data_IF_525468550486
#
_entry.id   IF_525468550486
#
_cell.length_a   1.000
_cell.length_b   1.000
_cell.length_c   1.000
_cell.angle_alpha   90.00
_cell.angle_beta   90.00
_cell.angle_gamma   90.00
#
_symmetry.space_group_name_H-M   'P 1'
#
loop_
_entity.id
_entity.type
_entity.pdbx_description
1 polymer ?
#
# COMPACT_ATOMS: atom_id res chain seq x y z
N UNK A 1 31.12 31.84 -6.37
CA UNK A 1 30.19 32.50 -5.00
C UNK A 1 28.68 32.50 -5.13
N UNK A 2 28.13 32.89 -6.02
CA UNK A 2 26.66 32.94 -5.74
C UNK A 2 26.18 31.34 -6.13
N UNK A 3 27.01 30.60 -7.48
CA UNK A 3 25.83 29.43 -7.55
C UNK A 3 26.76 28.63 -6.41
N UNK A 4 27.78 28.44 -5.94
CA UNK A 4 28.30 27.86 -4.19
C UNK A 4 27.03 28.15 -3.24
N UNK A 5 26.77 29.56 -3.23
CA UNK A 5 26.09 29.93 -2.05
C UNK A 5 24.49 29.59 -2.10
N UNK A 6 23.78 28.95 -3.25
CA UNK A 6 22.21 28.39 -3.35
C UNK A 6 22.42 27.01 -3.48
N UNK A 7 23.54 26.74 -4.38
CA UNK A 7 23.48 24.62 -4.12
C UNK A 7 23.98 24.20 -3.07
N UNK A 8 24.13 25.04 -2.11
CA UNK A 8 24.36 24.92 -0.48
C UNK A 8 23.58 24.36 0.48
N UNK A 9 21.92 25.41 0.05
CA UNK A 9 21.01 24.83 0.99
C UNK A 9 19.24 23.88 0.74
N UNK A 10 19.66 23.18 1.66
CA UNK A 10 18.57 22.22 1.46
C UNK A 10 16.65 22.30 1.19
N UNK A 11 16.61 23.66 0.78
CA UNK A 11 15.19 23.90 0.23
C UNK A 11 15.15 24.36 -1.15
N UNK A 12 15.59 24.34 -1.52
CA UNK A 12 15.22 24.20 -3.68
C UNK A 12 13.86 23.51 -3.71
N UNK A 13 13.03 23.90 -3.73
CA UNK A 13 12.18 23.86 -5.12
C UNK A 13 12.12 24.00 -6.15
N UNK A 14 11.65 23.36 -7.12
CA UNK A 14 12.44 23.42 -8.59
C UNK A 14 11.85 24.88 -9.23
N UNK A 15 10.88 25.44 -8.45
CA UNK A 15 10.64 27.08 -8.68
C UNK A 15 12.08 27.75 -8.80
N UNK A 16 12.76 27.44 -7.17
CA UNK A 16 13.78 28.65 -7.06
C UNK A 16 15.17 28.31 -7.87
N UNK A 17 15.04 27.09 -7.84
CA UNK A 17 16.07 26.56 -8.67
C UNK A 17 15.93 27.01 -10.58
N UNK A 18 14.56 27.54 -11.27
CA UNK A 18 14.60 28.31 -12.09
C UNK A 18 14.93 29.68 -11.51
N UNK A 19 14.06 30.24 -10.68
CA UNK A 19 14.31 31.39 -9.98
C UNK A 19 15.78 32.42 -10.35
N UNK A 20 17.03 31.17 -10.16
CA UNK A 20 18.25 31.44 -9.87
C UNK A 20 18.89 31.64 -11.45
N UNK A 21 17.93 31.08 -12.79
CA UNK A 21 18.22 31.16 -14.29
C UNK A 21 18.09 33.07 -14.74
N UNK A 22 16.64 33.25 -14.03
CA UNK A 22 15.99 34.45 -13.98
C UNK A 22 17.03 35.80 -13.49
N UNK A 23 17.23 35.09 -12.37
CA UNK A 23 18.15 36.37 -11.89
C UNK A 23 19.59 36.25 -12.07
N UNK A 24 20.48 35.57 -12.87
CA UNK A 24 21.38 35.58 -13.54
C UNK A 24 21.44 36.17 -15.13
N UNK A 25 20.18 35.99 -15.47
CA UNK A 25 19.98 36.80 -17.06
C UNK A 25 19.34 38.32 -16.36
N UNK A 26 19.15 38.61 -15.51
CA UNK A 26 18.72 39.99 -15.44
C UNK A 26 20.03 40.78 -15.34
N UNK A 27 20.94 39.56 -14.42
CA UNK A 27 22.14 40.47 -14.14
C UNK A 27 23.45 40.76 -15.11
N UNK A 28 22.70 40.23 -16.79
CA UNK A 28 23.34 39.54 -17.74
C UNK A 28 24.81 38.85 -17.32
N UNK A 29 24.49 38.22 -16.53
CA UNK A 29 25.14 36.51 -16.42
C UNK A 29 25.16 35.60 -17.08
N UNK A 30 24.72 35.78 -18.77
CA UNK A 30 23.86 34.91 -20.05
C UNK A 30 24.95 33.30 -19.97
N UNK A 31 26.41 33.39 -19.34
CA UNK A 31 27.33 32.35 -19.83
C UNK A 31 26.73 31.69 -18.77
N UNK A 32 27.02 31.99 -17.30
CA UNK A 32 26.64 30.76 -16.39
C UNK A 32 25.34 30.24 -16.01
N UNK A 33 24.01 31.68 -16.70
CA UNK A 33 22.28 31.25 -17.19
C UNK A 33 22.38 30.19 -17.55
N UNK A 34 22.73 30.02 -18.91
CA UNK A 34 22.84 28.89 -19.65
C UNK A 34 23.37 27.27 -19.27
N UNK A 35 24.74 27.45 -18.50
CA UNK A 35 25.57 26.42 -18.22
C UNK A 35 24.22 25.91 -17.10
N UNK A 36 23.69 26.52 -16.35
CA UNK A 36 23.05 25.91 -15.20
C UNK A 36 21.53 25.93 -15.83
N UNK A 37 21.06 26.26 -16.80
CA UNK A 37 19.97 26.11 -17.66
C UNK A 37 19.88 24.47 -18.16
N UNK A 38 21.12 24.10 -19.03
CA UNK A 38 21.36 22.86 -19.72
C UNK A 38 21.59 21.91 -18.58
N UNK A 39 21.81 22.10 -17.47
CA UNK A 39 22.06 21.43 -15.61
C UNK A 39 20.95 20.77 -15.54
N UNK A 40 19.83 22.31 -14.98
CA UNK A 40 18.17 21.72 -14.49
C UNK A 40 17.47 21.26 -15.87
N UNK A 41 17.87 21.39 -17.04
CA UNK A 41 17.10 20.54 -18.27
C UNK A 41 17.29 18.99 -18.25
N UNK A 42 18.58 18.76 -18.05
CA UNK A 42 19.44 17.09 -17.69
C UNK A 42 18.21 16.42 -16.76
N UNK A 43 18.79 17.69 -15.67
CA UNK A 43 18.50 17.21 -14.04
C UNK A 43 16.44 16.73 -14.50
N UNK A 44 16.05 17.47 -14.93
CA UNK A 44 14.31 17.87 -14.82
C UNK A 44 13.78 16.71 -15.85
N UNK A 45 14.60 16.51 -16.79
CA UNK A 45 14.39 15.13 -18.09
C UNK A 45 14.68 14.14 -17.09
N UNK A 46 16.17 13.49 -16.37
CA UNK A 46 16.26 12.56 -15.97
C UNK A 46 15.05 11.90 -14.82
N UNK A 47 14.53 13.22 -14.30
CA UNK A 47 13.76 12.49 -12.90
C UNK A 47 12.25 13.03 -13.47
N UNK A 48 12.00 13.03 -14.75
CA UNK A 48 10.67 13.41 -15.14
C UNK A 48 9.93 14.25 -14.75
N UNK A 49 10.58 15.19 -14.04
CA UNK A 49 9.29 16.64 -13.90
C UNK A 49 9.11 17.66 -14.78
N UNK A 50 7.86 16.72 -15.26
CA UNK A 50 7.74 17.83 -16.51
C UNK A 50 7.03 19.07 -16.73
N UNK A 51 6.71 19.43 -15.48
CA UNK A 51 5.98 20.73 -15.26
C UNK A 51 7.24 21.70 -14.71
N UNK A 52 8.63 21.27 -14.08
CA UNK A 52 9.26 22.13 -14.30
C UNK A 52 10.38 22.49 -15.09
N UNK A 53 10.38 21.63 -15.90
CA UNK A 53 10.67 21.68 -17.48
C UNK A 53 9.70 22.68 -18.56
N UNK A 54 8.93 22.66 -18.18
CA UNK A 54 7.70 23.93 -19.04
C UNK A 54 8.00 25.36 -18.67
N UNK A 55 8.06 25.30 -17.12
CA UNK A 55 8.56 26.86 -16.86
C UNK A 55 9.98 26.86 -17.09
N UNK A 56 10.90 26.26 -17.32
CA UNK A 56 12.36 25.90 -17.95
C UNK A 56 12.17 26.29 -18.97
N UNK A 57 11.64 26.10 -19.90
CA UNK A 57 11.76 26.32 -21.71
C UNK A 57 11.04 28.13 -21.38
N UNK A 58 10.52 28.29 -20.80
CA UNK A 58 9.76 29.80 -20.68
C UNK A 58 11.37 30.40 -20.09
N UNK A 59 12.17 30.14 -19.96
CA UNK A 59 13.41 30.95 -19.46
C UNK A 59 14.53 30.77 -20.36
N UNK A 60 14.69 29.68 -20.79
CA UNK A 60 15.35 29.34 -22.37
C UNK A 60 14.58 30.20 -23.59
N UNK A 61 13.48 30.57 -23.75
CA UNK A 61 13.33 32.07 -24.74
C UNK A 61 13.64 33.31 -24.04
N UNK A 62 13.31 33.58 -22.92
CA UNK A 62 14.19 34.87 -22.27
C UNK A 62 15.48 34.92 -22.34
N UNK A 63 16.49 33.81 -21.89
CA UNK A 63 17.79 33.46 -22.51
C UNK A 63 18.37 33.93 -24.03
N UNK A 64 17.31 32.88 -24.48
CA UNK A 64 17.31 33.09 -26.20
C UNK A 64 17.30 34.76 -26.39
N UNK A 65 15.99 35.44 -26.36
CA UNK A 65 16.04 36.73 -27.19
C UNK A 65 16.84 37.36 -26.22
N UNK A 66 17.35 37.43 -24.90
CA UNK A 66 18.49 38.18 -24.01
C UNK A 66 20.03 38.01 -25.40
N UNK A 67 20.54 36.81 -25.79
CA UNK A 67 21.39 36.67 -26.80
C UNK A 67 21.31 36.85 -28.04
N UNK A 68 19.91 36.98 -28.46
CA UNK A 68 19.92 37.35 -29.91
C UNK A 68 19.70 35.67 -31.03
N UNK A 69 19.57 35.05 -30.56
CA UNK A 69 20.16 33.56 -30.67
C UNK A 69 18.71 33.12 -31.02
N UNK A 70 18.46 33.44 -32.55
CA UNK A 70 17.07 32.98 -33.11
C UNK A 70 17.14 31.57 -33.26
N UNK A 71 18.22 30.72 -33.62
CA UNK A 71 18.45 29.62 -33.80
C UNK A 71 17.91 28.13 -32.51
N UNK A 72 18.61 28.94 -31.30
CA UNK A 72 18.44 28.48 -30.00
C UNK A 72 17.18 28.87 -29.70
N UNK A 73 16.03 29.80 -29.57
CA UNK A 73 14.75 30.35 -29.76
C UNK A 73 13.99 28.82 -30.60
N UNK A 74 14.01 28.77 -31.49
CA UNK A 74 13.76 27.46 -32.34
C UNK A 74 13.68 26.01 -31.88
N UNK A 75 15.05 25.99 -31.33
CA UNK A 75 15.14 24.72 -30.71
C UNK A 75 14.32 24.53 -29.25
N UNK A 76 14.47 25.78 -28.33
CA UNK A 76 13.51 25.61 -27.08
C UNK A 76 12.17 25.52 -27.52
N UNK A 77 11.67 26.21 -28.92
CA UNK A 77 10.30 25.67 -29.19
C UNK A 77 9.75 24.36 -29.16
N UNK A 78 10.79 23.68 -30.02
CA UNK A 78 10.18 22.42 -30.33
C UNK A 78 10.64 21.51 -29.02
N UNK A 79 11.68 21.64 -28.33
CA UNK A 79 10.88 20.77 -26.92
C UNK A 79 9.83 21.50 -26.39
N UNK A 80 9.64 22.07 -25.87
CA UNK A 80 8.63 23.04 -25.42
C UNK A 80 7.44 22.22 -25.72
N UNK A 81 7.04 22.56 -27.07
CA UNK A 81 5.96 21.70 -27.80
C UNK A 81 5.46 20.06 -27.18
N UNK A 82 7.00 19.67 -27.64
CA UNK A 82 6.97 17.54 -27.20
C UNK A 82 6.49 18.00 -25.97
N UNK A 83 7.27 18.93 -24.69
CA UNK A 83 7.18 18.44 -23.06
C UNK A 83 5.66 18.83 -23.26
N UNK A 84 5.03 19.76 -24.00
CA UNK A 84 3.27 20.01 -22.95
C UNK A 84 2.60 19.23 -23.61
N UNK A 85 2.78 18.65 -24.55
CA UNK A 85 1.99 16.88 -24.79
C UNK A 85 2.35 16.15 -23.58
N UNK A 86 3.56 15.76 -23.52
CA UNK A 86 3.60 14.47 -22.80
C UNK A 86 3.18 15.13 -21.23
N UNK A 87 2.95 16.42 -20.56
CA UNK A 87 2.74 17.02 -19.46
C UNK A 87 0.84 16.76 -19.55
N UNK A 88 0.39 16.94 -20.65
CA UNK A 88 -1.11 17.19 -20.98
C UNK A 88 -1.54 15.61 -20.63
N UNK A 89 -0.91 14.56 -21.37
CA UNK A 89 -1.25 13.39 -21.19
C UNK A 89 -0.85 13.04 -19.96
N UNK A 90 0.23 13.41 -18.61
CA UNK A 90 0.80 12.98 -17.22
C UNK A 90 -0.64 13.41 -16.90
N UNK A 91 -1.16 14.82 -16.78
CA UNK A 91 -1.74 15.39 -16.39
C UNK A 91 -3.20 14.66 -16.33
N UNK A 92 -3.94 14.19 -17.08
CA UNK A 92 -4.92 13.52 -17.50
C UNK A 92 -4.85 12.12 -17.39
N UNK A 93 -3.94 11.35 -17.06
CA UNK A 93 -3.34 10.08 -16.71
C UNK A 93 -3.71 9.92 -15.32
N UNK A 94 -2.86 11.06 -14.60
CA UNK A 94 -2.95 11.52 -12.83
C UNK A 94 -4.21 11.74 -12.40
N UNK A 95 -5.38 12.25 -13.10
CA UNK A 95 -6.54 12.92 -12.96
C UNK A 95 -7.38 10.97 -12.85
N UNK A 96 -7.37 10.55 -13.66
CA UNK A 96 -8.03 9.11 -14.58
C UNK A 96 -7.59 8.45 -13.44
N UNK A 97 -6.63 7.91 -12.59
CA UNK A 97 -6.20 6.97 -11.62
C UNK A 97 -6.30 7.82 -10.69
N UNK A 98 -6.43 9.03 -9.85
CA UNK A 98 -6.78 8.87 -8.51
C UNK A 98 -8.13 9.41 -8.36
N UNK A 99 -9.12 9.22 -9.72
CA UNK A 99 -10.61 9.00 -9.76
C UNK A 99 -10.78 7.91 -9.89
N UNK A 100 -10.33 6.93 -10.54
CA UNK A 100 -10.49 5.07 -10.40
C UNK A 100 -10.10 4.46 -8.55
N UNK A 101 -9.13 4.91 -8.68
CA UNK A 101 -8.24 5.17 -6.87
C UNK A 101 -9.46 5.13 -6.14
N UNK A 102 -10.28 6.76 -5.99
CA UNK A 102 -11.26 6.64 -5.08
C UNK A 102 -13.06 6.34 -5.14
N UNK A 103 -12.51 5.67 -7.04
CA UNK A 103 -13.65 4.71 -6.90
C UNK A 103 -13.68 3.32 -6.32
N UNK A 104 -12.33 2.43 -6.22
CA UNK A 104 -12.46 1.72 -5.90
C UNK A 104 -12.22 1.55 -4.56
N UNK A 105 -12.43 2.82 -3.75
CA UNK A 105 -12.73 3.18 -2.13
C UNK A 105 -13.95 2.99 -1.71
N UNK A 106 -14.82 3.93 -2.62
CA UNK A 106 -15.94 3.51 -2.38
C UNK A 106 -16.93 2.84 -2.77
N UNK A 107 -16.19 0.94 -3.10
CA UNK A 107 -16.80 0.08 -3.74
C UNK A 107 -17.17 -0.58 -1.70
N UNK A 108 -16.74 0.28 -0.77
CA UNK A 108 -17.14 -0.56 0.73
C UNK A 108 -16.97 -2.28 0.49
N UNK A 109 -16.04 -2.53 0.02
CA UNK A 109 -16.05 -3.93 0.07
C UNK A 109 -16.50 -5.21 -0.76
N UNK A 110 -17.70 -4.29 -1.60
CA UNK A 110 -18.36 -5.05 -2.32
C UNK A 110 -17.64 -5.40 -3.87
N UNK A 111 -17.69 -5.90 -4.57
CA UNK A 111 -17.15 -6.32 -5.76
C UNK A 111 -17.36 -5.32 -7.19
N UNK A 112 -16.47 -4.73 -7.49
CA UNK A 112 -17.03 -3.67 -8.63
C UNK A 112 -17.47 -4.39 -9.98
N UNK A 113 -18.33 -3.54 -10.52
CA UNK A 113 -18.56 -3.50 -12.19
C UNK A 113 -17.25 -4.87 -12.41
N UNK A 114 -17.88 -5.44 -13.32
CA UNK A 114 -16.59 -6.04 -14.50
C UNK A 114 -15.81 -5.00 -15.56
N UNK A 115 -16.49 -3.87 -15.83
CA UNK A 115 -16.11 -2.71 -16.86
C UNK A 115 -15.14 -2.13 -16.21
N UNK A 116 -14.91 -2.57 -14.77
CA UNK A 116 -14.65 -1.57 -14.04
C UNK A 116 -12.96 -2.18 -14.00
N UNK A 117 -12.64 -3.47 -13.88
CA UNK A 117 -10.97 -4.45 -13.90
C UNK A 117 -10.82 -4.02 -15.76
N UNK A 118 -11.49 -3.69 -16.35
CA UNK A 118 -11.09 -3.54 -18.30
C UNK A 118 -10.71 -2.37 -17.58
N UNK A 119 -11.67 -1.44 -17.69
CA UNK A 119 -10.74 0.20 -17.24
C UNK A 119 -9.42 0.27 -16.64
N UNK A 120 -9.53 -0.02 -15.75
CA UNK A 120 -7.62 0.01 -15.15
C UNK A 120 -6.99 -0.76 -15.60
N UNK A 121 -7.45 -1.90 -16.52
CA UNK A 121 -6.08 -2.30 -17.08
C UNK A 121 -5.91 -1.65 -18.41
N UNK A 122 -7.00 -1.06 -18.89
CA UNK A 122 -6.53 -0.17 -20.17
C UNK A 122 -5.39 0.78 -19.27
N UNK A 123 -5.95 1.65 -18.03
CA UNK A 123 -5.20 2.97 -17.82
C UNK A 123 -3.49 2.06 -17.39
N UNK A 124 -4.03 0.59 -17.05
CA UNK A 124 -2.15 0.76 -16.88
C UNK A 124 -1.70 0.76 -17.97
N UNK A 125 -2.12 -0.25 -19.48
CA UNK A 125 -1.39 0.04 -20.38
C UNK A 125 -1.21 1.45 -20.77
N UNK A 126 -2.29 2.36 -20.33
CA UNK A 126 -1.51 3.74 -21.21
C UNK A 126 -0.66 4.24 -20.61
N UNK A 127 -0.37 4.04 -18.75
CA UNK A 127 0.37 4.79 -18.26
C UNK A 127 1.86 4.11 -18.91
N UNK A 128 1.78 3.12 -19.43
CA UNK A 128 3.03 2.10 -19.36
C UNK A 128 3.66 2.86 -20.60
N UNK A 129 2.78 2.95 -21.70
CA UNK A 129 3.16 3.61 -23.13
C UNK A 129 3.94 4.92 -22.87
N UNK A 130 3.04 5.99 -22.02
CA UNK A 130 3.82 7.39 -21.79
C UNK A 130 5.16 6.75 -20.83
N UNK A 131 5.31 6.15 -20.16
CA UNK A 131 6.87 5.53 -19.45
C UNK A 131 6.65 6.42 -18.39
N UNK A 132 6.18 7.14 -17.69
CA UNK A 132 6.37 8.06 -16.45
C UNK A 132 5.99 7.27 -15.33
N UNK A 133 7.39 7.17 -14.50
CA UNK A 133 7.77 6.01 -13.64
C UNK A 133 6.97 6.23 -12.47
N UNK A 134 6.36 7.68 -11.86
CA UNK A 134 5.19 7.80 -10.71
C UNK A 134 3.91 7.20 -11.60
N UNK A 135 3.27 7.30 -12.17
CA UNK A 135 1.97 6.94 -13.30
C UNK A 135 2.01 5.59 -13.31
N UNK A 136 3.34 4.77 -14.09
CA UNK A 136 3.17 3.64 -13.81
C UNK A 136 2.97 2.97 -12.47
N UNK A 137 3.76 3.45 -11.48
CA UNK A 137 3.76 3.13 -10.05
C UNK A 137 1.96 2.82 -9.51
N UNK A 138 1.57 4.20 -9.77
CA UNK A 138 0.33 4.48 -8.94
C UNK A 138 -0.84 3.61 -9.72
N UNK A 139 -0.34 3.06 -10.92
CA UNK A 139 -1.34 2.21 -11.67
C UNK A 139 -1.52 0.61 -11.80
N UNK A 140 -0.12 0.06 -11.15
CA UNK A 140 0.14 -0.99 -10.51
C UNK A 140 -0.39 -1.28 -9.06
N UNK A 141 -0.39 0.09 -8.37
CA UNK A 141 -0.85 0.00 -7.00
C UNK A 141 -2.42 -0.21 -7.04
N UNK A 142 -2.66 0.98 -8.36
CA UNK A 142 -4.45 0.21 -8.07
C UNK A 142 -4.50 -1.07 -8.25
N UNK A 143 -4.23 -2.00 -9.48
CA UNK A 143 -4.31 -3.39 -9.95
C UNK A 143 -3.99 -3.83 -8.33
N UNK A 144 -2.86 -3.77 -7.58
CA UNK A 144 -2.84 -4.11 -6.75
C UNK A 144 -4.28 -4.22 -6.02
N UNK A 145 -4.19 -3.46 -5.08
CA UNK A 145 -5.20 -3.15 -4.50
C UNK A 145 -6.88 -3.77 -5.30
N UNK A 146 -6.89 -3.50 -6.44
CA UNK A 146 -8.24 -4.33 -6.97
C UNK A 146 -7.99 -5.89 -6.99
N UNK A 147 -6.84 -6.87 -7.25
CA UNK A 147 -6.91 -7.89 -7.08
C UNK A 147 -6.70 -8.42 -5.78
N UNK A 148 -6.37 -7.97 -4.72
CA UNK A 148 -5.79 -8.27 -3.28
C UNK A 148 -7.42 -8.33 -2.94
N UNK A 149 -7.97 -7.42 -3.50
CA UNK A 149 -9.48 -7.40 -2.35
C UNK A 149 -10.56 -8.67 -2.83
N UNK A 150 -10.79 -8.48 -4.29
CA UNK A 150 -11.31 -9.02 -5.29
C UNK A 150 -11.16 -10.22 -6.13
N UNK A 151 -10.00 -10.48 -5.93
CA UNK A 151 -9.49 -11.63 -7.02
C UNK A 151 -8.78 -13.19 -6.18
N UNK A 152 -8.74 -14.21 -6.71
CA UNK A 152 -8.46 -15.41 -6.56
C UNK A 152 -7.20 -15.50 -7.02
N UNK A 153 -6.95 -14.95 -7.88
CA UNK A 153 -5.13 -15.03 -8.27
C UNK A 153 -4.58 -14.97 -8.03
N UNK A 154 -4.03 -15.55 -7.42
CA UNK A 154 -2.75 -14.86 -6.07
C UNK A 154 -1.74 -15.18 -6.58
N UNK A 155 -1.42 -15.46 -8.19
CA UNK A 155 -0.38 -15.44 -9.04
C UNK A 155 -0.44 -13.93 -9.76
N UNK A 156 -1.60 -13.31 -9.66
CA UNK A 156 -1.65 -12.00 -10.50
C UNK A 156 -1.05 -10.99 -9.31
N UNK A 157 -1.85 -11.24 -7.97
CA UNK A 157 -1.34 -10.60 -7.47
C UNK A 157 0.33 -10.66 -6.77
N UNK A 158 1.03 -11.58 -7.05
CA UNK A 158 2.19 -11.82 -6.82
C UNK A 158 3.13 -11.05 -7.79
N UNK A 159 3.00 -11.12 -9.64
CA UNK A 159 3.45 -10.62 -10.04
C UNK A 159 3.06 -9.15 -9.88
N UNK A 160 2.20 -8.44 -9.87
CA UNK A 160 1.88 -7.18 -9.91
C UNK A 160 2.57 -6.54 -8.70
N UNK A 161 2.90 -7.14 -7.40
CA UNK A 161 3.51 -6.68 -6.12
C UNK A 161 5.11 -6.81 -7.14
N UNK A 162 5.85 -7.83 -7.49
CA UNK A 162 6.98 -7.80 -8.11
C UNK A 162 7.29 -6.72 -8.77
N UNK A 163 6.44 -6.35 -9.99
CA UNK A 163 6.51 -5.35 -10.57
C UNK A 163 6.36 -3.62 -10.11
N UNK A 164 5.75 -3.59 -9.13
CA UNK A 164 5.93 -2.57 -8.30
C UNK A 164 7.31 -2.49 -7.55
N UNK A 165 7.50 -3.26 -7.37
CA UNK A 165 9.34 -3.33 -6.29
C UNK A 165 10.12 -2.82 -7.47
N UNK A 166 10.11 -3.84 -8.33
CA UNK A 166 10.93 -4.03 -9.68
C UNK A 166 11.07 -2.22 -10.12
N UNK A 167 9.83 -1.79 -10.88
CA UNK A 167 9.32 -0.29 -11.03
C UNK A 167 9.95 0.78 -9.58
N UNK A 168 9.98 0.75 -8.74
CA UNK A 168 10.95 1.62 -7.86
C UNK A 168 12.10 1.30 -7.24
N UNK A 169 12.84 0.02 -7.42
CA UNK A 169 14.45 0.04 -7.90
C UNK A 169 14.88 0.62 -8.86
N UNK A 170 14.18 -0.03 -10.27
CA UNK A 170 14.77 0.43 -11.52
C UNK A 170 14.37 2.33 -11.82
N UNK A 171 13.52 3.02 -11.03
CA UNK A 171 13.23 4.20 -10.85
C UNK A 171 13.72 4.98 -9.50
N UNK A 172 14.49 4.30 -9.13
CA UNK A 172 14.51 4.84 -7.46
C UNK A 172 14.83 6.48 -7.64
N UNK A 173 16.02 7.38 -8.31
CA UNK A 173 16.55 8.59 -8.96
C UNK A 173 14.88 9.30 -9.61
N UNK A 174 13.96 8.82 -9.98
CA UNK A 174 12.91 9.37 -10.28
C UNK A 174 11.86 9.66 -10.05
N UNK A 175 11.58 8.79 -8.41
CA UNK A 175 10.35 8.38 -7.65
C UNK A 175 11.16 9.74 -6.80
N UNK A 176 10.40 10.01 -5.45
CA UNK A 176 10.26 10.46 -4.57
C UNK A 176 11.06 9.44 -3.31
N UNK A 177 11.37 9.59 -2.72
CA UNK A 177 11.71 8.81 -1.55
C UNK A 177 10.49 8.50 -0.70
N UNK A 178 9.67 8.68 -0.86
CA UNK A 178 8.12 8.15 -0.40
C UNK A 178 7.53 7.23 -1.10
N UNK A 179 7.54 7.74 -2.49
CA UNK A 179 7.20 6.60 -3.64
C UNK A 179 8.10 5.53 -3.18
N UNK A 180 9.55 5.28 -3.38
CA UNK A 180 10.13 4.33 -3.04
C UNK A 180 9.88 3.43 -1.93
N UNK A 181 9.74 3.71 -1.01
CA UNK A 181 9.33 3.51 0.66
C UNK A 181 7.78 2.84 0.61
N UNK A 182 6.65 3.57 -0.02
CA UNK A 182 5.49 3.26 -0.37
C UNK A 182 5.70 1.37 -1.42
N UNK A 183 6.32 1.45 -2.40
CA UNK A 183 6.24 0.08 -3.14
C UNK A 183 7.23 -0.85 -2.48
N UNK A 184 7.98 -0.71 -1.46
CA UNK A 184 8.78 -1.64 -1.02
C UNK A 184 7.64 -1.92 0.09
N UNK A 185 6.85 -0.99 0.77
CA UNK A 185 5.58 -1.52 1.84
C UNK A 185 5.04 -2.31 1.30
N UNK A 186 4.38 -1.97 -0.18
CA UNK A 186 3.49 -2.83 -0.71
C UNK A 186 4.02 -4.04 -0.87
N UNK A 187 5.06 -4.37 -1.41
CA UNK A 187 5.63 -5.69 -1.32
C UNK A 187 5.81 -6.35 -0.12
N UNK A 188 6.62 -5.76 1.04
CA UNK A 188 6.34 -6.53 2.40
C UNK A 188 5.01 -6.94 2.75
N UNK A 189 3.61 -5.86 2.93
CA UNK A 189 2.41 -6.18 3.10
C UNK A 189 1.73 -7.34 2.06
N UNK A 190 2.48 -7.74 0.49
CA UNK A 190 2.52 -9.03 -0.13
C UNK A 190 2.78 -10.25 0.62
N UNK A 191 4.17 -10.32 0.83
CA UNK A 191 4.01 -10.79 1.90
C UNK A 191 4.06 -11.51 3.28
N UNK A 192 3.43 -10.17 4.06
CA UNK A 192 2.72 -10.65 5.47
C UNK A 192 1.12 -10.81 4.84
N UNK A 193 0.65 -11.09 3.65
CA UNK A 193 -0.26 -11.72 3.38
C UNK A 193 -0.50 -13.43 3.28
N UNK A 194 0.27 -13.32 1.84
CA UNK A 194 0.72 -14.28 1.01
C UNK A 194 2.14 -15.47 1.75
N UNK A 195 1.72 -16.57 2.50
CA UNK A 195 2.37 -17.29 2.97
C UNK A 195 3.65 -18.16 1.57
N UNK A 196 2.92 -18.32 0.37
CA UNK A 196 3.36 -19.31 -0.41
C UNK A 196 4.37 -18.28 -1.45
N UNK A 197 4.65 -17.16 -1.06
CA UNK A 197 5.79 -16.30 -1.67
C UNK A 197 7.06 -15.86 -1.29
N UNK A 198 6.85 -16.53 0.11
CA UNK A 198 8.31 -15.82 0.78
C UNK A 198 7.95 -15.25 2.35
N UNK A 199 8.87 -14.85 2.69
CA UNK A 199 9.09 -14.43 4.44
C UNK A 199 9.56 -12.89 3.94
N UNK A 200 8.62 -11.51 4.42
CA UNK A 200 8.95 -10.66 4.77
C UNK A 200 10.37 -10.09 5.55
N UNK A 201 10.84 -10.59 6.34
CA UNK A 201 11.83 -10.45 7.47
C UNK A 201 13.32 -9.48 6.15
N UNK A 202 13.55 -9.95 5.21
CA UNK A 202 14.80 -9.58 4.42
C UNK A 202 13.87 -7.54 3.65
N UNK A 203 13.01 -7.65 3.42
CA UNK A 203 12.81 -6.27 2.56
C UNK A 203 12.56 -5.73 3.53
N UNK A 204 11.45 -6.02 5.01
CA UNK A 204 11.34 -5.27 5.69
C UNK A 204 12.63 -4.72 6.79
N UNK A 205 13.99 -5.75 7.18
CA UNK A 205 15.06 -4.82 7.68
C UNK A 205 15.46 -4.01 6.64
N UNK A 206 15.32 -4.38 5.09
CA UNK A 206 15.68 -2.98 4.44
C UNK A 206 14.69 -1.78 4.23
N UNK A 207 13.69 -1.70 4.24
CA UNK A 207 12.95 -0.63 4.43
C UNK A 207 13.22 -0.26 5.81
N UNK A 208 13.42 -0.48 6.77
CA UNK A 208 13.65 0.05 8.42
C UNK A 208 14.87 0.46 7.93
N UNK A 209 15.69 -0.03 7.41
CA UNK A 209 17.31 1.05 7.12
C UNK A 209 17.03 1.63 6.97
N UNK A 210 16.66 2.27 5.56
CA UNK A 210 16.27 2.99 4.62
C UNK A 210 15.67 4.37 5.37
N UNK A 211 14.35 3.63 6.11
CA UNK A 211 13.50 4.95 6.97
C UNK A 211 14.53 5.21 8.12
N UNK A 212 15.08 5.02 8.52
CA UNK A 212 16.08 5.33 9.49
C UNK A 212 17.21 6.32 9.05
N UNK A 213 17.80 6.00 7.44
CA UNK A 213 18.41 6.89 7.24
C UNK A 213 18.27 7.95 6.87
N UNK A 214 17.07 8.17 6.39
CA UNK A 214 15.96 9.41 5.90
C UNK A 214 15.71 10.39 7.16
N UNK A 215 15.64 10.34 8.23
CA UNK A 215 14.86 10.71 9.41
C UNK A 215 13.61 9.78 9.37
N UNK A 216 13.69 9.59 10.74
CA UNK A 216 12.49 8.71 11.77
C UNK A 216 11.36 9.03 10.96
N UNK A 217 10.52 9.23 9.91
CA UNK A 217 9.46 9.03 9.43
C UNK A 217 8.44 7.39 9.38
N UNK A 218 8.46 6.93 10.68
CA UNK A 218 8.28 5.68 10.92
C UNK A 218 6.45 5.60 9.99
N UNK A 219 6.43 4.84 9.15
CA UNK A 219 5.73 4.52 8.24
C UNK A 219 4.83 3.77 9.33
N UNK A 220 3.41 4.13 9.49
CA UNK A 220 2.79 3.27 10.65
C UNK A 220 2.61 2.36 9.93
N UNK A 221 2.26 2.24 8.70
CA UNK A 221 1.74 1.21 7.37
C UNK A 221 2.82 0.26 7.40
N UNK A 222 4.27 0.33 7.61
CA UNK A 222 5.19 -0.97 7.46
C UNK A 222 4.83 -1.18 9.20
N UNK A 223 4.84 -0.73 10.20
CA UNK A 223 4.71 -1.09 11.33
C UNK A 223 3.34 -1.76 11.41
N UNK A 224 2.30 -1.74 10.83
CA UNK A 224 1.10 -2.59 10.85
C UNK A 224 1.33 -3.99 9.60
N UNK A 225 1.74 -3.84 8.69
CA UNK A 225 2.53 -4.89 7.98
C UNK A 225 2.94 -5.72 8.87
N UNK A 226 4.26 -5.58 9.74
CA UNK A 226 5.05 -6.08 10.58
C UNK A 226 4.60 -6.58 12.31
N UNK A 227 3.17 -6.35 12.08
CA UNK A 227 2.91 -6.52 13.52
C UNK A 227 1.89 -8.01 13.40
N UNK A 228 1.20 -7.94 12.24
CA UNK A 228 0.40 -9.02 10.72
C UNK A 228 1.62 -9.91 10.79
N UNK A 229 2.54 -9.78 10.23
CA UNK A 229 3.53 -10.95 10.39
C UNK A 229 3.97 -11.63 11.69
N UNK A 230 4.17 -10.81 12.62
CA UNK A 230 4.42 -11.13 14.22
C UNK A 230 2.94 -11.89 14.57
N UNK A 231 2.27 -11.44 14.23
CA UNK A 231 0.54 -11.91 15.13
C UNK A 231 1.02 -13.63 14.41
N UNK A 232 1.02 -13.77 12.70
CA UNK A 232 1.14 -15.45 12.42
C UNK A 232 1.95 -15.75 12.43
N UNK A 233 3.14 -15.60 12.66
CA UNK A 233 4.29 -16.38 13.13
C UNK A 233 4.35 -16.40 15.24
N UNK A 234 3.72 -15.91 15.49
CA UNK A 234 3.23 -16.57 17.07
C UNK A 234 4.53 -15.29 17.64
N UNK A 235 5.46 -14.32 17.38
CA UNK A 235 6.77 -13.90 17.31
C UNK A 235 6.18 -12.61 18.78
N UNK A 236 6.20 -12.98 19.91
CA UNK A 236 5.57 -11.78 20.70
C UNK A 236 6.73 -10.47 21.32
N UNK A 237 8.55 -10.76 21.44
CA UNK A 237 9.39 -10.04 21.19
C UNK A 237 8.92 -8.94 20.15
N UNK A 238 9.18 -9.49 19.15
CA UNK A 238 9.39 -8.60 17.97
C UNK A 238 8.07 -8.05 17.71
N UNK A 239 6.67 -7.85 17.74
CA UNK A 239 5.66 -7.44 17.82
C UNK A 239 5.61 -6.52 18.70
N UNK A 240 6.16 -6.53 20.27
CA UNK A 240 5.94 -5.86 21.35
C UNK A 240 7.20 -4.66 20.43
N UNK A 241 7.72 -4.68 20.12
CA UNK A 241 9.47 -3.97 19.66
C UNK A 241 8.27 -2.99 18.33
N UNK A 242 7.74 -3.67 17.57
CA UNK A 242 6.82 -3.16 16.52
C UNK A 242 5.92 -2.30 17.21
N UNK A 243 4.93 -2.40 18.10
CA UNK A 243 4.12 -1.54 18.82
C UNK A 243 4.89 -0.50 19.31
N UNK A 244 6.13 -0.62 19.59
CA UNK A 244 7.00 0.26 20.32
C UNK A 244 7.75 1.46 19.38
N UNK A 245 7.54 1.30 18.15
CA UNK A 245 7.85 1.77 16.85
C UNK A 245 6.48 2.30 15.89
N UNK A 246 5.79 1.51 16.12
CA UNK A 246 4.23 2.40 15.91
C UNK A 246 3.61 3.58 16.26
N UNK A 247 3.97 3.35 17.96
CA UNK A 247 4.14 4.76 19.00
C UNK A 247 4.64 6.21 18.43
N UNK A 248 6.09 5.98 17.81
CA UNK A 248 6.68 6.85 17.27
C UNK A 248 5.78 7.43 15.94
N UNK A 249 5.11 6.85 15.21
CA UNK A 249 5.04 7.14 13.93
C UNK A 249 4.26 8.59 14.24
N UNK A 250 4.11 9.68 13.24
CA UNK A 250 3.32 11.30 13.00
C UNK A 250 2.07 10.70 12.99
N UNK A 251 1.64 9.51 12.08
CA UNK A 251 0.06 9.59 11.97
C UNK A 251 -0.39 8.17 12.13
N UNK A 252 -0.96 7.88 13.59
CA UNK A 252 -1.81 6.60 13.85
C UNK A 252 -3.44 7.04 13.10
N UNK A 253 -3.71 8.30 12.61
CA UNK A 253 -5.39 8.17 12.82
C UNK A 253 -5.62 7.18 11.84
N UNK A 254 -5.64 6.72 10.70
CA UNK A 254 -6.25 5.97 9.69
C UNK A 254 -6.05 4.48 10.39
N UNK A 255 -5.38 4.05 11.36
CA UNK A 255 -5.02 2.94 11.09
C UNK A 255 -5.34 2.44 12.65
N UNK A 256 -6.05 3.27 13.84
CA UNK A 256 -6.32 2.98 14.98
C UNK A 256 -6.80 1.52 15.23
N UNK A 257 -8.09 1.31 14.34
CA UNK A 257 -9.15 0.13 14.01
C UNK A 257 -7.84 -1.00 13.76
N UNK A 258 -7.32 -0.87 13.04
CA UNK A 258 -6.08 -2.15 12.66
C UNK A 258 -5.84 -2.13 13.96
N UNK A 259 -4.73 -1.14 14.43
CA UNK A 259 -4.16 -1.56 15.83
C UNK A 259 -5.14 -2.33 16.65
N UNK A 260 -6.12 -2.27 17.39
CA UNK A 260 -6.72 -2.92 18.29
C UNK A 260 -7.31 -4.22 17.54
N UNK A 261 -7.37 -4.41 16.58
CA UNK A 261 -7.34 -5.67 15.88
C UNK A 261 -6.53 -6.57 15.76
N UNK A 262 -5.11 -5.85 15.53
CA UNK A 262 -3.78 -6.61 15.33
C UNK A 262 -3.66 -7.06 16.93
N UNK A 263 -4.18 -5.94 18.19
CA UNK A 263 -3.43 -6.38 19.80
C UNK A 263 -4.61 -7.43 19.96
N UNK A 264 -6.10 -7.84 19.74
CA UNK A 264 -6.81 -8.96 19.79
C UNK A 264 -6.60 -10.21 19.54
N UNK A 265 -6.24 -10.39 18.07
CA UNK A 265 -5.55 -11.09 17.51
C UNK A 265 -4.60 -11.50 18.54
N UNK A 266 -3.77 -10.74 18.52
CA UNK A 266 -2.31 -11.57 19.64
C UNK A 266 -3.01 -12.13 21.07
N UNK A 267 -3.91 -10.91 21.83
CA UNK A 267 -4.21 -11.53 23.19
C UNK A 267 -5.29 -12.64 23.04
N UNK A 268 -5.66 -13.07 22.34
CA UNK A 268 -6.45 -14.51 21.93
C UNK A 268 -5.11 -15.47 21.76
N UNK A 269 -4.25 -15.18 20.55
CA UNK A 269 -3.33 -16.41 20.69
C UNK A 269 -2.57 -16.65 21.75
N UNK A 270 -2.25 -15.46 23.26
CA UNK A 270 -1.76 -15.90 24.33
C UNK A 270 -2.64 -16.11 25.05
N UNK A 271 -3.82 -16.50 24.94
CA UNK A 271 -4.89 -16.91 25.60
C UNK A 271 -5.24 -15.78 26.64
N UNK A 272 -5.31 -14.43 26.48
CA UNK A 272 -5.53 -13.21 27.40
C UNK A 272 -6.49 -12.79 27.24
N UNK A 273 -8.05 -13.51 27.23
CA UNK A 273 -9.26 -13.44 26.74
C UNK A 273 -9.63 -11.78 27.62
N UNK A 274 -9.55 -11.24 28.62
CA UNK A 274 -9.45 -10.37 28.99
C UNK A 274 -9.22 -9.28 28.06
N UNK A 275 -8.33 -9.16 27.70
CA UNK A 275 -7.24 -8.36 26.82
C UNK A 275 -8.21 -8.47 25.43
N UNK A 276 -8.19 -9.38 25.15
CA UNK A 276 -8.89 -9.96 23.54
C UNK A 276 -10.70 -9.36 23.59
N UNK A 277 -11.30 -8.97 24.69
CA UNK A 277 -12.28 -8.55 25.05
C UNK A 277 -12.48 -6.98 25.05
N UNK A 278 -11.19 -6.87 25.38
CA UNK A 278 -11.17 -5.42 25.65
C UNK A 278 -10.53 -4.37 24.50
N UNK A 279 -9.97 -4.97 23.46
CA UNK A 279 -9.47 -4.90 22.77
C UNK A 279 -10.30 -4.87 21.40
N UNK A 280 -11.27 -5.84 21.23
CA UNK A 280 -12.27 -6.26 20.39
C UNK A 280 -13.34 -5.19 20.67
N UNK A 281 -13.26 -4.78 21.96
CA UNK A 281 -15.00 -3.48 22.01
C UNK A 281 -14.04 -2.11 21.52
N UNK A 282 -12.90 -1.85 21.65
CA UNK A 282 -12.22 -0.91 21.12
C UNK A 282 -12.32 -0.85 19.55
N UNK A 283 -11.81 -2.25 18.64
CA UNK A 283 -12.02 -2.59 17.39
C UNK A 283 -13.84 -1.39 16.88
N UNK A 284 -14.34 -2.39 17.50
CA UNK A 284 -15.75 -2.16 17.16
C UNK A 284 -16.18 -0.55 17.83
N UNK A 285 -15.44 0.17 18.38
CA UNK A 285 -15.99 1.81 18.57
C UNK A 285 -16.09 2.65 18.03
N UNK A 286 -15.54 2.54 16.68
CA UNK A 286 -15.22 3.19 15.48
C UNK A 286 -16.22 2.79 14.31
N UNK A 287 -16.91 3.38 13.60
CA UNK A 287 -17.10 2.67 12.01
C UNK A 287 -16.67 2.37 11.08
N UNK A 288 -15.39 2.98 11.37
CA UNK A 288 -13.91 3.06 10.22
C UNK A 288 -13.65 1.54 10.16
N UNK A 289 -13.91 0.80 11.27
CA UNK A 289 -13.41 -0.73 11.14
C UNK A 289 -14.21 -1.77 10.32
N UNK A 290 -15.18 -1.25 9.24
CA UNK A 290 -15.87 -1.72 7.97
C UNK A 290 -14.78 -1.87 6.76
N UNK A 291 -13.89 -0.56 7.37
CA UNK A 291 -12.62 -0.78 6.44
C UNK A 291 -11.58 -1.45 6.21
N UNK A 292 -11.46 -2.34 7.03
CA UNK A 292 -10.69 -3.77 7.53
C UNK A 292 -11.39 -5.05 7.54
N UNK A 293 -12.07 -5.78 6.39
CA UNK A 293 -12.95 -6.69 6.34
C UNK A 293 -12.48 -7.94 6.53
N UNK A 294 -11.10 -8.28 6.55
CA UNK A 294 -9.94 -9.38 6.24
C UNK A 294 -10.09 -9.46 8.06
N UNK A 295 -9.39 -8.42 8.73
CA UNK A 295 -9.39 -8.30 10.40
C UNK A 295 -10.51 -8.17 11.02
N UNK A 296 -11.99 -7.83 10.57
CA UNK A 296 -12.84 -7.98 10.83
C UNK A 296 -13.71 -9.63 10.90
N UNK A 297 -13.78 -10.18 9.91
CA UNK A 297 -13.92 -11.81 9.78
C UNK A 297 -13.24 -12.18 10.83
N UNK A 298 -11.71 -12.43 10.87
CA UNK A 298 -11.07 -12.77 11.58
C UNK A 298 -11.36 -12.87 12.96
N UNK A 299 -11.67 -11.64 13.68
CA UNK A 299 -11.70 -11.32 14.96
C UNK A 299 -13.45 -11.84 15.20
N UNK A 300 -14.29 -11.83 14.29
CA UNK A 300 -15.39 -12.83 14.73
C UNK A 300 -14.94 -13.81 14.54
N UNK A 301 -14.45 -15.03 14.05
CA UNK A 301 -14.15 -16.16 14.12
C UNK A 301 -13.73 -16.39 14.90
N UNK A 302 -12.50 -15.67 16.24
CA UNK A 302 -11.58 -15.77 17.14
C UNK A 302 -12.49 -15.25 18.36
N UNK A 303 -13.93 -14.71 18.03
CA UNK A 303 -14.75 -14.38 19.24
C UNK A 303 -15.53 -15.79 19.22
N UNK A 304 -16.04 -16.83 18.31
CA UNK A 304 -16.86 -17.84 18.29
C UNK A 304 -15.54 -18.84 18.83
N UNK A 305 -14.84 -19.07 18.43
CA UNK A 305 -13.82 -19.84 18.68
C UNK A 305 -13.37 -19.76 20.85
N UNK A 306 -13.56 -18.59 20.76
CA UNK A 306 -13.43 -18.68 22.75
C UNK A 306 -14.79 -18.61 23.29
N UNK A 307 -16.10 -18.60 22.72
CA UNK A 307 -17.33 -18.59 22.84
C UNK A 307 -17.42 -20.45 23.05
N UNK A 308 -17.26 -20.82 21.86
CA UNK A 308 -16.81 -22.24 21.67
C UNK A 308 -15.97 -23.00 22.95
N UNK A 309 -15.21 -22.51 23.98
CA UNK A 309 -14.28 -23.22 24.76
C UNK A 309 -14.92 -22.54 26.50
N UNK A 310 -16.14 -21.33 25.98
CA UNK A 310 -16.93 -21.17 27.07
C UNK A 310 -18.15 -22.04 27.50
N UNK A 311 -18.58 -22.84 26.45
CA UNK A 311 -19.57 -23.26 25.95
C UNK A 311 -20.37 -23.10 26.04
N UNK A 312 -20.45 -21.43 25.15
CA UNK A 312 -21.30 -20.66 25.06
C UNK A 312 -22.22 -21.40 23.92
N UNK A 313 -22.48 -22.05 23.41
CA UNK A 313 -22.97 -22.70 22.02
C UNK A 313 -24.51 -21.60 21.60
N UNK A 314 -25.45 -21.47 22.67
CA UNK A 314 -26.76 -20.50 22.12
C UNK A 314 -26.19 -19.31 21.14
N UNK A 315 -25.20 -18.47 22.14
CA UNK A 315 -24.36 -17.63 21.42
C UNK A 315 -23.45 -17.50 20.10
N UNK A 316 -22.57 -18.44 20.12
CA UNK A 316 -21.88 -19.41 19.31
C UNK A 316 -23.00 -19.17 17.79
N UNK A 317 -23.92 -20.26 18.08
CA UNK A 317 -24.99 -20.06 17.09
C UNK A 317 -25.91 -18.62 16.50
N UNK A 318 -26.32 -17.98 17.27
CA UNK A 318 -26.42 -16.48 17.02
C UNK A 318 -25.86 -15.66 15.73
N UNK A 319 -24.46 -16.11 16.49
CA UNK A 319 -23.18 -15.31 16.50
C UNK A 319 -22.76 -15.76 14.77
N UNK A 320 -22.53 -16.62 14.34
CA UNK A 320 -22.23 -17.85 13.85
C UNK A 320 -23.27 -17.41 12.46
N UNK A 321 -24.39 -17.42 12.30
CA UNK A 321 -25.62 -17.14 11.55
C UNK A 321 -25.44 -15.78 11.12
N UNK A 322 -24.86 -14.52 12.05
CA UNK A 322 -24.83 -13.40 11.71
C UNK A 322 -23.98 -13.18 11.21
N UNK A 323 -22.34 -13.62 11.08
CA UNK A 323 -21.35 -13.67 10.28
C UNK A 323 -21.85 -14.08 8.84
N UNK A 324 -22.34 -15.11 8.98
CA UNK A 324 -22.79 -16.03 7.54
C UNK A 324 -23.42 -14.51 6.73
N UNK A 325 -24.45 -13.82 7.27
CA UNK A 325 -25.71 -13.31 6.42
C UNK A 325 -24.82 -11.88 5.96
N UNK A 326 -23.35 -11.39 7.50
CA UNK A 326 -22.77 -10.34 6.76
C UNK A 326 -21.47 -10.64 5.82
N UNK A 327 -21.09 -11.91 5.65
CA UNK A 327 -20.51 -12.75 4.78
C UNK A 327 -21.10 -12.70 3.50
N UNK A 328 -22.13 -13.21 3.38
CA UNK A 328 -23.39 -13.36 2.12
C UNK A 328 -23.28 -11.88 1.57
N UNK A 329 -23.16 -10.86 2.22
CA UNK A 329 -23.97 -9.66 1.70
C UNK A 329 -22.71 -8.91 1.26
N UNK A 330 -21.68 -8.60 1.76
CA UNK A 330 -20.60 -7.95 1.84
C UNK A 330 -19.06 -8.16 1.42
N UNK A 331 -19.18 -9.58 1.24
CA UNK A 331 -17.69 -9.87 0.92
C UNK A 331 -17.50 -10.81 -0.27
N UNK A 332 -16.91 -11.38 -1.35
CA UNK A 332 -16.55 -11.49 -2.20
C UNK A 332 -16.31 -13.10 -1.55
N UNK A 333 -17.58 -14.35 -2.32
CA UNK A 333 -17.48 -15.43 -2.27
C UNK A 333 -16.24 -16.46 -2.09
N UNK A 334 -15.55 -15.68 -3.60
CA UNK A 334 -14.69 -16.11 -3.51
C UNK A 334 -13.07 -16.45 -3.12
N UNK A 335 -12.67 -15.19 -3.05
CA UNK A 335 -11.80 -14.25 -2.12
C UNK A 335 -12.17 -14.95 -0.41
N UNK A 336 -13.36 -15.38 0.08
CA UNK A 336 -13.44 -15.62 1.52
C UNK A 336 -14.11 -16.94 1.46
N UNK A 337 -13.60 -17.56 0.40
CA UNK A 337 -13.89 -19.24 0.28
C UNK A 337 -13.57 -20.21 1.41
N UNK A 338 -12.48 -19.62 2.12
CA UNK A 338 -11.62 -20.28 3.11
C UNK A 338 -12.14 -20.19 4.30
N UNK A 339 -12.36 -18.96 4.96
CA UNK A 339 -13.06 -18.48 5.99
C UNK A 339 -14.37 -18.83 6.02
N UNK A 340 -15.11 -19.54 4.68
CA UNK A 340 -16.44 -19.82 5.69
C UNK A 340 -16.48 -21.69 5.82
N UNK A 341 -15.45 -21.78 4.86
CA UNK A 341 -15.28 -23.17 5.31
C UNK A 341 -14.67 -23.63 6.74
N UNK A 342 -13.83 -23.03 7.48
CA UNK A 342 -13.69 -22.75 8.84
C UNK A 342 -14.91 -22.60 9.52
N UNK A 343 -15.84 -21.54 9.27
CA UNK A 343 -16.97 -21.57 9.68
C UNK A 343 -18.30 -22.41 9.39
N UNK A 344 -18.12 -23.65 8.57
CA UNK A 344 -18.95 -24.75 8.75
C UNK A 344 -18.35 -25.85 9.15
N UNK A 345 -16.98 -25.35 9.43
CA UNK A 345 -15.95 -26.55 10.71
C UNK A 345 -16.99 -25.84 12.30
N UNK A 346 -17.00 -24.95 12.70
CA UNK A 346 -17.45 -24.45 13.94
C UNK A 346 -18.78 -24.88 14.01
N UNK A 347 -19.55 -25.13 12.99
CA UNK A 347 -21.06 -24.73 12.52
C UNK A 347 -20.99 -26.31 13.48
N UNK A 348 -20.68 -27.32 12.39
CA UNK A 348 -20.38 -28.71 12.28
C UNK A 348 -20.13 -29.38 13.56
N UNK A 349 -18.84 -28.58 14.39
CA UNK A 349 -18.75 -29.13 15.54
C UNK A 349 -19.84 -29.08 16.60
N UNK A 350 -20.69 -27.74 16.61
CA UNK A 350 -21.84 -27.30 17.03
C UNK A 350 -23.11 -28.50 17.49
N UNK A 351 -23.22 -28.81 15.72
CA UNK A 351 -24.28 -29.55 15.57
C UNK A 351 -23.79 -31.01 16.94
N UNK A 352 -22.83 -31.79 15.92
CA UNK A 352 -22.49 -33.13 16.21
C UNK A 352 -21.68 -33.39 16.79
N UNK A 353 -20.70 -32.44 18.00
CA UNK A 353 -20.04 -32.68 18.52
C UNK A 353 -18.69 -33.38 18.21
N UNK A 354 -18.56 -33.77 17.23
CA UNK A 354 -16.84 -34.35 16.18
C UNK A 354 -15.95 -33.38 15.84
N UNK A 355 -15.32 -33.65 16.89
CA UNK A 355 -13.70 -32.98 16.62
C UNK A 355 -12.99 -33.64 15.49
N UNK A 356 -13.17 -34.60 14.72
CA UNK A 356 -12.59 -35.76 14.22
C UNK A 356 -13.18 -35.12 12.43
N UNK A 357 -14.57 -34.64 12.54
CA UNK A 357 -15.05 -34.48 11.25
C UNK A 357 -14.64 -33.06 10.81
N UNK A 358 -14.41 -31.79 11.91
CA UNK A 358 -13.93 -30.45 11.98
C UNK A 358 -12.55 -30.65 11.41
N UNK A 359 -11.85 -31.56 12.12
CA UNK A 359 -10.29 -31.65 11.71
C UNK A 359 -10.05 -31.70 10.44
N UNK A 360 -10.71 -33.41 9.69
CA UNK A 360 -11.04 -33.20 8.45
C UNK A 360 -11.10 -31.87 7.66
N UNK A 361 -12.34 -31.43 7.90
CA UNK A 361 -12.54 -30.34 7.36
C UNK A 361 -11.20 -28.73 6.65
N UNK A 362 -10.74 -28.77 7.83
CA UNK A 362 -9.93 -27.72 8.06
C UNK A 362 -8.34 -28.05 7.62
N UNK A 363 -8.01 -29.33 7.50
CA UNK A 363 -6.74 -29.45 6.93
C UNK A 363 -6.05 -29.50 5.97
N UNK A 364 -7.09 -29.40 4.63
CA UNK A 364 -7.03 -28.73 3.73
C UNK A 364 -5.89 -27.60 3.49
N UNK A 365 -6.55 -26.56 4.57
CA UNK A 365 -6.23 -24.78 4.83
C UNK A 365 -4.91 -25.05 5.59
N UNK A 366 -4.71 -26.74 5.96
CA UNK A 366 -3.39 -25.83 7.04
C UNK A 366 -1.96 -25.11 6.15
N UNK A 367 -2.10 -25.49 4.72
CA UNK A 367 -1.28 -24.98 3.34
C UNK A 367 -1.89 -23.95 2.74
N UNK A 368 -3.00 -22.97 3.66
CA UNK A 368 -3.37 -21.93 2.22
C UNK A 368 -2.46 -21.31 2.02
N UNK A 369 -2.44 -20.84 0.72
CA UNK A 369 -1.67 -19.34 0.51
C UNK A 369 -1.60 -18.31 1.42
N UNK A 370 -2.73 -18.10 2.42
CA UNK A 370 -3.00 -17.02 2.89
C UNK A 370 -2.84 -17.04 4.55
N UNK A 371 -2.21 -16.39 5.20
CA UNK A 371 -1.25 -16.47 6.84
C UNK A 371 -2.29 -16.12 7.48
N UNK A 372 -3.93 -15.64 7.33
CA UNK A 372 -4.79 -15.17 8.12
C UNK A 372 -5.37 -16.74 8.45
N UNK A 373 -5.52 -17.33 7.14
CA UNK A 373 -5.88 -18.86 7.28
C UNK A 373 -5.49 -19.64 8.24
N UNK A 374 -3.97 -19.92 7.49
CA UNK A 374 -2.89 -20.29 8.58
C UNK A 374 -3.31 -20.28 9.54
N UNK A 375 -3.56 -19.41 10.40
CA UNK A 375 -3.99 -18.74 12.14
C UNK A 375 -4.87 -19.04 12.09
N UNK A 376 -5.70 -18.80 11.86
CA UNK A 376 -7.38 -19.21 12.43
C UNK A 376 -7.60 -20.59 12.44
N UNK A 377 -6.77 -21.54 11.33
CA UNK A 377 -6.89 -22.84 11.64
C UNK A 377 -6.24 -23.36 12.75
N UNK A 378 -4.64 -22.91 13.12
CA UNK A 378 -4.07 -22.95 14.20
C UNK A 378 -4.70 -23.02 15.39
N UNK A 379 -5.80 -21.69 15.68
CA UNK A 379 -6.16 -21.38 16.23
C UNK A 379 -7.71 -22.07 17.25
N UNK A 380 -8.21 -22.90 15.82
CA UNK A 380 -8.83 -24.07 15.50
C UNK A 380 -9.00 -24.81 16.18
N UNK A 381 -7.75 -25.70 15.79
CA UNK A 381 -6.94 -26.70 16.53
C UNK A 381 -7.00 -26.40 18.13
N UNK A 382 -6.29 -25.28 18.18
CA UNK A 382 -6.34 -25.49 20.07
C UNK A 382 -7.42 -25.55 20.87
N UNK A 383 -8.37 -24.59 20.62
CA UNK A 383 -9.70 -24.36 20.57
C UNK A 383 -9.98 -26.20 21.00
N UNK A 384 -10.37 -27.35 20.11
CA UNK A 384 -10.26 -27.88 20.16
C UNK A 384 -9.59 -29.54 20.74
N UNK A 385 -9.05 -29.32 21.06
CA UNK A 385 -7.75 -29.94 21.92
C UNK A 385 -7.96 -30.41 23.21
N UNK A 386 -9.18 -29.45 23.86
CA UNK A 386 -9.65 -29.30 24.74
C UNK A 386 -11.09 -30.24 24.96
#
# INVERSE_FOLDING_TARGET
DLLSEYVGKEIATGFYEIFIIKELANRMQTIPAIKYYNYLEKKYENIQNWQALELLYTEGFRLSHITGDITKARGVAKKRIANSIRLFDFINLSVELNTQLLTLESFDNRKPLPEYLKNIINLNKKTENLGHAALVHNSLNLLFLYYSRYSDLDLNVADIAKRILNNAEKNQHKLSGTRYYLAMNTYVVFLTIYAGFGEPDEYAHQLKKKIKAEGNIALANLCYAMLEYCIYTFSKKESEAWLHELDKADDRSKFIQYRYGLIAMRDFSEKNFKGFKTNLKQFYSDPSYAGFPDMETALRILELLMMLQEKAFYLVETKLNSLRVYMDRNLDKKRYAQERIIMQAIGSHMKNKSTEKVYKTILPLQNSSYRNIRFLVKMLERAMKK
#
